data_IF_020064253900
#
_entry.id   IF_020064253900
#
_cell.length_a   1.000
_cell.length_b   1.000
_cell.length_c   1.000
_cell.angle_alpha   90.00
_cell.angle_beta   90.00
_cell.angle_gamma   90.00
#
_symmetry.space_group_name_H-M   'P 1'
#
loop_
_entity.id
_entity.type
_entity.pdbx_description
1 polymer ?
#
# COMPACT_ATOMS: atom_id res chain seq x y z
N UNK A 1 12.03 9.93 10.08
CA UNK A 1 12.13 8.86 8.93
C UNK A 1 10.81 8.48 9.28
N UNK A 2 9.59 8.72 7.92
CA UNK A 2 8.11 8.26 8.17
C UNK A 2 7.94 7.18 7.03
N UNK A 3 7.51 6.09 7.51
CA UNK A 3 7.05 4.80 6.59
C UNK A 3 5.40 4.91 5.91
N UNK A 4 4.59 4.62 5.14
CA UNK A 4 3.68 4.34 4.68
C UNK A 4 3.40 3.57 3.64
N UNK A 5 2.55 2.75 4.27
CA UNK A 5 2.13 1.42 3.67
C UNK A 5 1.34 1.86 1.89
N UNK A 6 1.64 1.72 0.67
CA UNK A 6 0.43 2.56 -0.29
C UNK A 6 0.29 1.41 -1.08
N UNK A 7 -1.28 1.19 -1.17
CA UNK A 7 -1.92 -0.05 -1.77
C UNK A 7 -2.01 0.74 -3.19
N UNK A 8 -0.69 0.08 -4.46
CA UNK A 8 -0.66 0.54 -5.79
C UNK A 8 -2.06 -0.54 -5.97
N UNK A 9 -2.62 -1.05 -5.99
CA UNK A 9 -3.76 -1.82 -7.18
C UNK A 9 -5.07 -0.75 -6.97
N UNK A 10 -5.00 0.08 -5.80
CA UNK A 10 -6.41 0.57 -5.71
C UNK A 10 -5.80 2.31 -6.14
N UNK A 11 -4.42 2.66 -5.76
CA UNK A 11 -3.87 4.00 -6.02
C UNK A 11 -4.19 4.83 -4.56
N UNK A 12 -4.23 4.32 -3.83
CA UNK A 12 -4.64 4.76 -2.08
C UNK A 12 -3.97 4.58 -1.05
N UNK A 13 -3.41 5.12 0.09
CA UNK A 13 -2.87 4.86 1.56
C UNK A 13 -3.71 3.34 1.80
N UNK A 14 -3.04 2.50 1.95
CA UNK A 14 -3.28 1.23 3.28
C UNK A 14 -3.75 1.45 4.65
N UNK A 15 -3.30 2.51 5.07
CA UNK A 15 -3.22 3.01 6.44
C UNK A 15 -3.43 4.49 6.68
N UNK A 16 -4.48 4.85 7.15
CA UNK A 16 -4.83 6.35 7.19
C UNK A 16 -3.07 7.25 7.90
N UNK A 17 -1.93 5.86 8.69
CA UNK A 17 -1.05 6.68 9.68
C UNK A 17 0.05 6.22 8.85
N UNK A 18 0.88 7.00 9.48
CA UNK A 18 2.49 6.36 9.01
C UNK A 18 3.57 5.70 10.27
N UNK A 19 4.30 4.67 9.66
CA UNK A 19 4.90 4.42 10.62
C UNK A 19 6.23 4.68 10.68
N UNK A 20 7.11 4.38 12.01
CA UNK A 20 8.15 4.79 12.56
C UNK A 20 9.07 4.13 11.95
N UNK A 21 9.44 2.54 11.95
CA UNK A 21 10.49 1.83 10.88
C UNK A 21 9.58 1.23 10.28
N UNK A 22 10.40 0.69 8.94
CA UNK A 22 10.51 -0.12 8.06
C UNK A 22 9.76 -1.16 8.35
N UNK A 23 10.11 -2.20 9.47
CA UNK A 23 9.80 -3.05 9.72
C UNK A 23 8.16 -3.47 10.23
N UNK A 24 8.02 -2.27 10.93
CA UNK A 24 6.88 -1.97 11.20
C UNK A 24 5.50 -2.21 9.93
N UNK A 25 6.28 -1.33 8.89
CA UNK A 25 5.59 -1.57 7.80
C UNK A 25 5.19 -2.46 6.91
N UNK A 26 6.27 -3.43 7.01
CA UNK A 26 6.62 -4.84 6.65
C UNK A 26 6.02 -5.06 7.30
N UNK A 27 5.63 -5.66 8.27
CA UNK A 27 4.63 -6.37 9.15
C UNK A 27 2.98 -6.10 8.95
N UNK A 28 2.81 -5.08 9.21
CA UNK A 28 1.50 -4.48 8.24
C UNK A 28 0.99 -4.93 7.10
N UNK A 29 2.20 -5.37 5.91
CA UNK A 29 1.87 -6.08 4.86
C UNK A 29 1.13 -7.12 4.82
N UNK A 30 2.38 -7.72 5.45
CA UNK A 30 1.65 -9.37 5.81
C UNK A 30 0.40 -9.47 6.62
N UNK A 31 0.43 -8.58 7.96
CA UNK A 31 -1.08 -8.54 8.44
C UNK A 31 -2.17 -8.29 7.85
N UNK A 32 -2.04 -7.39 6.50
CA UNK A 32 -3.31 -6.51 5.61
C UNK A 32 -3.42 -7.95 4.88
N UNK A 33 -2.51 -8.67 3.85
CA UNK A 33 -3.07 -9.65 3.21
C UNK A 33 -3.27 -10.52 3.75
N UNK A 34 -3.14 -11.38 5.31
CA UNK A 34 -3.82 -12.07 5.91
C UNK A 34 -5.56 -11.65 6.29
N UNK A 35 -5.81 -10.45 6.38
CA UNK A 35 -7.16 -10.29 6.74
C UNK A 35 -7.80 -10.63 5.23
N UNK A 36 -7.18 -10.54 3.69
CA UNK A 36 -8.10 -11.17 2.61
C UNK A 36 -7.78 -12.43 2.05
N UNK A 37 -6.59 -13.06 3.25
CA UNK A 37 -6.47 -14.22 2.16
C UNK A 37 -7.65 -15.03 2.00
N UNK A 38 -8.52 -15.36 2.99
CA UNK A 38 -9.81 -16.25 3.38
C UNK A 38 -10.61 -15.66 2.31
N UNK A 39 -11.23 -14.55 1.93
CA UNK A 39 -12.31 -13.98 1.50
C UNK A 39 -11.85 -13.50 0.26
N UNK A 40 -10.54 -13.07 -0.10
CA UNK A 40 -10.15 -12.16 -0.99
C UNK A 40 -10.64 -10.81 -1.01
N UNK A 41 -9.88 -9.86 -1.43
CA UNK A 41 -9.77 -8.41 -1.89
C UNK A 41 -10.45 -8.03 -2.92
N UNK A 42 -11.36 -6.76 -2.33
CA UNK A 42 -12.16 -6.16 -3.06
C UNK A 42 -12.23 -4.91 -3.71
N UNK A 43 -10.83 -4.88 -5.15
CA UNK A 43 -10.80 -3.46 -5.76
C UNK A 43 -11.28 -2.44 -5.54
N UNK A 44 -11.27 -1.32 -5.79
CA UNK A 44 -11.96 -0.22 -6.52
C UNK A 44 -12.32 -0.46 -8.34
N UNK A 45 -12.23 -1.16 -8.71
CA UNK A 45 -12.94 -1.62 -9.90
C UNK A 45 -13.94 -2.41 -9.84
N UNK A 46 -14.47 -3.03 -8.58
CA UNK A 46 -15.14 -4.46 -8.11
C UNK A 46 -15.00 -5.36 -8.17
N UNK A 47 -13.63 -5.96 -8.63
CA UNK A 47 -12.99 -7.34 -9.00
C UNK A 47 -12.43 -8.11 -7.62
N UNK A 48 -12.89 -9.14 -7.41
CA UNK A 48 -12.09 -9.63 -6.11
C UNK A 48 -10.88 -10.16 -6.53
N UNK A 49 -10.00 -10.10 -5.89
CA UNK A 49 -8.35 -10.78 -6.49
C UNK A 49 -8.43 -11.83 -5.09
N UNK A 50 -7.10 -12.32 -4.94
CA UNK A 50 -6.41 -12.98 -4.23
C UNK A 50 -5.46 -12.33 -3.31
N UNK A 51 -5.12 -12.44 -2.40
CA UNK A 51 -4.16 -11.85 -1.06
C UNK A 51 -3.14 -11.68 -1.50
N UNK A 52 -2.46 -12.45 -2.40
CA UNK A 52 -1.07 -12.84 -3.13
C UNK A 52 -0.70 -11.65 -4.47
N UNK A 53 -2.36 -10.74 -4.77
CA UNK A 53 -2.21 -9.97 -6.05
C UNK A 53 -2.40 -8.52 -5.40
N UNK A 54 -2.45 -8.24 -4.29
CA UNK A 54 -2.45 -7.04 -3.29
C UNK A 54 -0.91 -6.69 -3.64
N UNK A 55 -0.61 -5.22 -4.62
CA UNK A 55 0.67 -4.68 -4.40
C UNK A 55 0.48 -3.50 -3.56
N UNK A 56 0.95 -3.87 -2.66
CA UNK A 56 1.34 -2.83 -1.77
C UNK A 56 3.23 -2.60 -1.56
N UNK A 57 3.27 -1.19 -1.38
CA UNK A 57 4.46 -0.61 -1.66
C UNK A 57 4.83 0.07 -0.35
N UNK A 58 5.66 0.13 0.39
CA UNK A 58 6.47 1.04 1.19
C UNK A 58 7.17 2.46 0.97
N UNK A 59 6.53 3.29 1.03
CA UNK A 59 7.22 4.87 0.75
C UNK A 59 7.29 5.93 1.63
N UNK A 60 8.41 6.13 1.63
CA UNK A 60 9.11 7.34 2.59
C UNK A 60 8.23 8.67 2.27
N UNK A 61 7.34 9.08 3.32
CA UNK A 61 6.52 10.26 3.94
C UNK A 61 7.52 11.95 3.28
N UNK A 62 9.06 11.77 2.96
CA UNK A 62 9.61 12.60 2.41
C UNK A 62 9.80 12.91 0.74
N UNK A 63 8.95 12.02 0.13
CA UNK A 63 9.22 11.66 -0.99
C UNK A 63 8.37 12.22 -1.87
N UNK A 64 7.25 13.14 -1.11
CA UNK A 64 6.24 14.24 -1.96
C UNK A 64 6.77 14.60 -2.69
N UNK A 65 8.58 15.07 -2.85
CA UNK A 65 8.97 16.02 -4.27
C UNK A 65 9.20 15.56 -5.29
N UNK A 66 8.82 15.22 -6.22
CA UNK A 66 9.26 14.80 -7.15
C UNK A 66 8.60 13.83 -8.25
N UNK A 67 7.48 14.23 -8.50
CA UNK A 67 6.35 13.45 -9.61
C UNK A 67 5.28 14.41 -9.70
N UNK A 68 5.91 15.58 -10.34
CA UNK A 68 4.80 16.44 -11.36
C UNK A 68 5.61 17.26 -12.68
N UNK A 69 5.36 16.64 -13.40
CA UNK A 69 5.95 17.14 -15.02
C UNK A 69 7.24 17.06 -15.11
N UNK A 70 6.82 15.98 -16.79
CA UNK A 70 7.58 16.56 -17.94
C UNK A 70 6.92 15.24 -18.99
N UNK A 71 6.10 15.29 -19.73
CA UNK A 71 6.04 14.86 -20.86
C UNK A 71 5.91 16.42 -21.67
N UNK A 72 7.32 16.34 -22.55
CA UNK A 72 7.63 17.66 -23.93
C UNK A 72 6.76 17.18 -25.02
#
# INVERSE_FOLDING_TARGET
MKFQVFNATDGIPATPGSFTTIERAERFIVEFRARFEASGYLTSSCERIPASEIRLEIITSESKKTSKKAKV
#
